data_IF_428988416686
#
_entry.id   IF_428988416686
#
_cell.length_a   1.000
_cell.length_b   1.000
_cell.length_c   1.000
_cell.angle_alpha   90.00
_cell.angle_beta   90.00
_cell.angle_gamma   90.00
#
_symmetry.space_group_name_H-M   'P 1'
#
loop_
_entity.id
_entity.type
_entity.pdbx_description
1 polymer ?
#
# COMPACT_ATOMS: atom_id res chain seq x y z
N UNK A 1 -14.84 3.43 32.48
CA UNK A 1 -14.32 4.64 33.40
C UNK A 1 -12.58 4.54 33.11
N UNK A 2 -11.98 3.80 32.90
CA UNK A 2 -10.22 3.69 32.84
C UNK A 2 -10.40 4.98 31.24
N UNK A 3 -10.77 4.62 30.09
CA UNK A 3 -10.94 5.30 29.52
C UNK A 3 -10.76 6.92 29.55
N UNK A 4 -11.42 7.40 29.98
CA UNK A 4 -12.16 8.71 30.71
C UNK A 4 -11.15 9.26 31.15
N UNK A 5 -10.47 8.46 32.36
CA UNK A 5 -9.02 8.66 33.04
C UNK A 5 -8.08 8.73 32.32
N UNK A 6 -7.63 7.93 31.38
CA UNK A 6 -6.56 8.14 30.25
C UNK A 6 -6.91 9.39 29.52
N UNK A 7 -7.79 9.72 28.79
CA UNK A 7 -8.47 10.73 28.28
C UNK A 7 -8.01 12.22 28.93
N UNK A 8 -8.42 12.76 30.22
CA UNK A 8 -7.43 13.77 30.85
C UNK A 8 -6.01 13.55 31.62
N UNK A 9 -6.08 12.21 31.59
CA UNK A 9 -4.28 12.84 31.47
C UNK A 9 -3.54 13.14 30.23
N UNK A 10 -4.22 12.29 29.33
CA UNK A 10 -3.61 12.72 27.90
C UNK A 10 -3.72 14.19 27.62
N UNK A 11 -4.75 14.64 27.97
CA UNK A 11 -5.30 16.61 27.50
C UNK A 11 -4.37 17.16 28.73
N UNK A 12 -3.90 17.17 29.53
CA UNK A 12 -2.97 17.72 30.88
C UNK A 12 -1.64 17.20 30.40
N UNK A 13 -1.36 16.33 29.84
CA UNK A 13 0.35 16.38 29.60
C UNK A 13 0.27 17.21 28.19
N UNK A 14 -0.99 17.32 27.06
CA UNK A 14 -0.93 18.09 25.80
C UNK A 14 -0.75 19.87 26.59
N UNK A 15 -1.87 19.93 27.48
CA UNK A 15 -1.66 21.19 28.03
C UNK A 15 -0.06 22.30 28.49
N UNK A 16 0.49 20.87 29.12
CA UNK A 16 1.42 21.31 29.78
C UNK A 16 3.11 21.14 29.29
N UNK A 17 3.00 20.72 28.06
CA UNK A 17 3.62 20.65 26.89
C UNK A 17 3.63 21.67 25.93
N UNK A 18 2.33 21.90 25.52
CA UNK A 18 2.13 23.53 25.01
C UNK A 18 2.35 24.76 25.36
N UNK A 19 2.19 24.44 26.91
CA UNK A 19 2.33 26.07 27.99
C UNK A 19 4.37 26.36 28.03
N UNK A 20 4.81 25.30 28.07
CA UNK A 20 5.95 25.34 28.27
C UNK A 20 6.90 25.29 26.98
N UNK A 21 6.54 25.01 25.95
CA UNK A 21 7.35 25.13 24.49
C UNK A 21 6.64 26.61 23.98
N UNK A 22 5.27 27.23 24.45
CA UNK A 22 5.13 28.78 24.17
C UNK A 22 5.96 29.38 24.86
N UNK A 23 6.18 29.17 26.37
CA UNK A 23 7.37 29.57 27.25
C UNK A 23 8.47 30.72 26.91
N UNK A 24 8.92 29.03 26.10
CA UNK A 24 10.09 28.80 25.80
C UNK A 24 10.69 29.58 24.09
N UNK A 25 9.51 29.74 23.07
CA UNK A 25 9.20 30.00 22.28
C UNK A 25 9.12 31.85 22.56
N UNK A 26 8.67 31.99 23.17
CA UNK A 26 8.56 33.62 23.86
C UNK A 26 9.74 34.12 24.31
N UNK A 27 10.66 33.26 24.91
CA UNK A 27 12.16 33.92 25.44
C UNK A 27 12.78 33.25 24.44
N UNK A 28 12.60 33.23 22.83
CA UNK A 28 13.38 32.89 21.90
C UNK A 28 13.22 33.91 20.60
N UNK A 29 12.24 34.82 20.39
CA UNK A 29 11.69 35.70 19.63
C UNK A 29 11.74 35.26 18.22
N UNK A 30 11.06 33.72 18.17
CA UNK A 30 10.66 33.09 16.94
C UNK A 30 8.99 33.40 16.82
N UNK A 31 8.64 34.25 15.98
CA UNK A 31 6.96 34.29 15.75
C UNK A 31 6.45 32.74 16.01
N UNK A 32 5.03 33.67 16.31
CA UNK A 32 4.07 32.27 17.02
C UNK A 32 3.39 31.11 16.53
N UNK A 33 3.59 31.59 15.02
CA UNK A 33 3.39 30.45 13.74
C UNK A 33 3.79 29.00 14.00
N UNK A 34 5.35 29.36 13.85
CA UNK A 34 6.03 27.94 14.01
C UNK A 34 6.13 27.15 15.41
N UNK A 35 5.91 27.92 16.55
CA UNK A 35 5.94 27.18 17.85
C UNK A 35 4.50 26.82 17.56
N UNK A 36 3.49 27.32 17.28
CA UNK A 36 2.64 26.82 17.13
C UNK A 36 2.28 25.06 16.04
N UNK A 37 2.52 25.12 15.10
CA UNK A 37 3.12 23.91 14.11
C UNK A 37 3.60 23.02 14.42
N UNK A 38 4.72 23.37 14.92
CA UNK A 38 6.01 22.54 15.97
C UNK A 38 5.15 21.53 17.05
N UNK A 39 4.17 22.48 17.79
CA UNK A 39 3.83 21.81 19.26
C UNK A 39 2.68 20.89 19.05
N UNK A 40 1.70 21.08 17.41
CA UNK A 40 0.67 20.44 17.02
C UNK A 40 1.09 19.36 16.54
N UNK A 41 2.12 19.59 15.89
CA UNK A 41 2.85 17.93 15.27
C UNK A 41 3.35 17.06 16.38
N UNK A 42 3.45 17.64 17.64
CA UNK A 42 4.43 16.89 18.36
C UNK A 42 3.23 15.92 19.58
N UNK A 43 2.09 16.59 19.55
CA UNK A 43 1.11 16.17 20.07
C UNK A 43 0.37 15.18 19.65
N UNK A 44 0.24 15.37 18.26
CA UNK A 44 -0.51 14.01 17.33
C UNK A 44 0.87 12.77 17.42
N UNK A 45 2.23 13.39 17.30
CA UNK A 45 2.83 11.90 17.26
C UNK A 45 2.75 11.21 18.45
N UNK A 46 2.50 11.61 19.87
CA UNK A 46 2.65 11.26 21.33
C UNK A 46 0.95 10.50 21.29
N UNK A 47 0.07 11.24 20.39
CA UNK A 47 -1.60 10.67 20.28
C UNK A 47 -1.44 9.54 19.95
N UNK A 48 -1.22 9.23 18.59
CA UNK A 48 -0.74 7.82 18.17
C UNK A 48 0.09 6.67 18.86
N UNK A 49 0.80 7.25 19.72
CA UNK A 49 2.12 6.16 19.96
C UNK A 49 1.20 5.54 21.22
N UNK A 50 0.28 6.80 21.75
CA UNK A 50 -0.73 6.36 23.01
C UNK A 50 -1.47 5.23 22.82
N UNK A 51 -2.20 5.54 21.56
CA UNK A 51 -3.24 4.88 21.04
C UNK A 51 -2.88 3.25 20.53
N UNK A 52 -1.28 3.04 20.01
CA UNK A 52 -1.09 1.89 19.97
C UNK A 52 -0.21 0.91 21.12
N UNK A 53 -0.29 1.51 22.36
CA UNK A 53 0.18 0.78 22.99
C UNK A 53 -1.30 0.65 23.96
N UNK A 54 -2.36 1.29 23.91
CA UNK A 54 -3.62 0.95 24.46
C UNK A 54 -4.43 -0.21 23.96
N UNK A 55 -4.42 -0.43 22.47
CA UNK A 55 -5.07 -1.76 21.86
C UNK A 55 -4.26 -2.06 21.91
N UNK A 56 -2.83 -3.06 22.56
CA UNK A 56 -2.46 -4.03 22.73
C UNK A 56 -2.46 -4.57 24.15
N UNK A 57 -3.20 -3.62 25.04
CA UNK A 57 -3.18 -4.28 26.64
C UNK A 57 -4.79 -4.65 26.52
N UNK A 58 -5.45 -4.21 26.25
CA UNK A 58 -7.28 -4.66 26.06
C UNK A 58 -7.37 -5.75 25.28
N UNK A 59 -6.66 -6.67 24.14
CA UNK A 59 -6.76 -7.83 23.56
C UNK A 59 -6.17 -9.02 24.44
N UNK A 60 -5.48 -9.03 25.74
CA UNK A 60 -4.87 -10.07 26.36
C UNK A 60 -5.84 -10.96 27.44
N UNK A 61 -7.13 -10.43 27.19
CA UNK A 61 -8.25 -11.07 28.15
C UNK A 61 -9.48 -11.58 27.50
N UNK A 62 -9.28 -12.68 26.15
CA UNK A 62 -10.54 -13.35 25.91
C UNK A 62 -9.68 -14.52 25.13
N UNK A 63 -9.76 -15.81 26.52
CA UNK A 63 -9.51 -17.15 25.67
C UNK A 63 -8.82 -17.74 24.33
N UNK A 64 -7.60 -18.53 24.82
CA UNK A 64 -7.27 -19.56 24.28
C UNK A 64 -8.37 -20.92 23.79
N UNK A 65 -8.97 -21.91 23.03
CA UNK A 65 -8.95 -22.90 22.98
C UNK A 65 -10.57 -23.45 22.94
N UNK A 66 -11.09 -23.43 21.61
CA UNK A 66 -11.32 -24.68 20.59
C UNK A 66 -12.44 -24.93 19.68
N UNK A 67 -11.29 -26.02 18.98
CA UNK A 67 -11.81 -26.35 17.86
C UNK A 67 -13.52 -26.22 17.80
N UNK A 68 -14.25 -25.97 16.69
CA UNK A 68 -15.64 -26.17 16.04
C UNK A 68 -15.92 -25.14 15.12
N UNK A 69 -16.65 -25.78 13.70
CA UNK A 69 -16.89 -24.81 12.47
C UNK A 69 -18.13 -23.81 12.90
N UNK A 70 -18.07 -22.65 12.48
CA UNK A 70 -18.92 -22.06 12.17
C UNK A 70 -19.08 -21.18 10.84
N UNK A 71 -19.40 -21.52 10.21
CA UNK A 71 -19.56 -20.48 8.87
C UNK A 71 -20.01 -18.86 9.09
N UNK A 72 -18.78 -18.08 9.56
CA UNK A 72 -19.10 -16.92 9.28
C UNK A 72 -18.73 -16.08 8.09
N UNK A 73 -19.73 -15.66 7.33
CA UNK A 73 -19.70 -14.56 5.98
C UNK A 73 -19.03 -13.52 6.37
N UNK A 74 -17.92 -13.20 6.61
CA UNK A 74 -17.09 -12.20 5.90
C UNK A 74 -16.55 -12.22 4.63
N UNK A 75 -17.36 -11.32 3.94
CA UNK A 75 -16.40 -11.34 2.19
C UNK A 75 -15.15 -11.83 2.50
N UNK A 76 -14.66 -12.61 2.32
CA UNK A 76 -13.14 -12.78 1.33
C UNK A 76 -13.76 -11.65 0.08
N UNK A 77 -12.75 -10.92 0.23
CA UNK A 77 -12.42 -9.97 -0.87
C UNK A 77 -11.98 -11.30 -1.94
N UNK A 78 -12.55 -11.31 -3.14
CA UNK A 78 -12.26 -11.77 -4.25
C UNK A 78 -10.43 -11.79 -4.40
N UNK A 79 -9.56 -12.43 -3.93
CA UNK A 79 -8.59 -12.05 -4.34
C UNK A 79 -8.43 -13.08 -5.68
N UNK A 80 -8.94 -12.06 -6.99
CA UNK A 80 -8.87 -12.01 -8.17
C UNK A 80 -7.10 -12.15 -8.49
N UNK A 81 -5.99 -13.61 -8.43
CA UNK A 81 -5.18 -13.78 -9.01
C UNK A 81 -5.16 -14.13 -10.18
N UNK A 82 -4.49 -13.50 -11.21
CA UNK A 82 -4.28 -13.36 -12.18
C UNK A 82 -2.99 -13.55 -13.17
N UNK A 83 -2.68 -15.01 -13.98
CA UNK A 83 -1.74 -15.41 -14.39
C UNK A 83 -1.24 -15.25 -15.77
N UNK A 84 -0.22 -14.47 -16.12
CA UNK A 84 -0.03 -13.92 -17.64
C UNK A 84 1.39 -15.07 -17.94
N UNK A 85 1.10 -15.39 -18.90
CA UNK A 85 2.51 -16.07 -20.15
C UNK A 85 2.87 -15.43 -21.28
N UNK A 86 1.93 -14.53 -21.70
CA UNK A 86 2.83 -13.48 -23.19
C UNK A 86 2.80 -12.26 -22.28
N UNK A 87 3.55 -11.81 -23.56
CA UNK A 87 4.06 -10.57 -23.15
C UNK A 87 4.29 -9.83 -24.39
N UNK A 88 3.95 -8.41 -24.39
CA UNK A 88 4.04 -7.26 -25.71
C UNK A 88 4.77 -6.17 -25.22
N UNK A 89 6.37 -5.90 -25.17
CA UNK A 89 7.27 -5.16 -24.07
C UNK A 89 8.02 -4.25 -25.36
N UNK A 90 7.97 -2.71 -25.25
CA UNK A 90 8.16 -1.75 -25.67
C UNK A 90 9.48 -1.00 -24.66
N UNK A 91 10.50 -1.44 -25.69
CA UNK A 91 11.79 -0.35 -24.50
C UNK A 91 12.56 0.76 -25.45
N UNK A 92 12.68 1.76 -24.55
CA UNK A 92 13.34 2.70 -24.94
C UNK A 92 14.69 2.58 -25.14
N UNK A 93 15.47 2.59 -25.96
CA UNK A 93 17.10 2.63 -25.71
C UNK A 93 17.82 3.22 -26.43
N UNK A 94 19.13 3.95 -26.23
CA UNK A 94 20.05 5.10 -26.46
C UNK A 94 19.81 4.75 -28.23
N UNK A 95 19.78 3.55 -28.67
CA UNK A 95 19.53 3.04 -30.03
C UNK A 95 18.37 3.18 -31.13
N UNK A 96 17.26 3.86 -30.11
CA UNK A 96 16.13 4.03 -30.47
C UNK A 96 15.17 3.23 -29.37
N UNK A 97 13.52 2.92 -30.38
CA UNK A 97 12.60 2.43 -29.38
C UNK A 97 12.72 0.62 -29.89
N UNK A 98 12.61 -0.56 -28.67
CA UNK A 98 12.33 -1.64 -29.65
C UNK A 98 11.67 -2.39 -29.31
N UNK A 99 11.06 -3.38 -29.62
CA UNK A 99 9.57 -3.99 -29.76
C UNK A 99 9.99 -5.36 -29.87
N UNK A 100 9.89 -6.04 -28.52
CA UNK A 100 9.85 -7.62 -28.15
C UNK A 100 8.67 -7.97 -27.80
N UNK A 101 8.23 -9.45 -28.48
CA UNK A 101 7.04 -9.94 -28.03
C UNK A 101 7.19 -11.57 -27.71
N UNK A 102 6.55 -11.90 -27.07
CA UNK A 102 6.93 -13.34 -26.66
C UNK A 102 5.83 -14.01 -25.42
N UNK A 103 6.28 -14.89 -25.12
CA UNK A 103 5.85 -15.93 -23.97
C UNK A 103 7.24 -15.93 -22.82
N UNK A 104 6.88 -16.06 -21.64
CA UNK A 104 8.16 -15.82 -20.62
C UNK A 104 9.11 -17.29 -21.35
N UNK A 105 10.17 -17.23 -21.28
CA UNK A 105 10.88 -17.98 -21.76
C UNK A 105 10.88 -19.55 -21.17
N UNK A 106 11.08 -19.33 -20.03
CA UNK A 106 11.39 -20.78 -18.91
C UNK A 106 10.20 -20.93 -18.75
N UNK A 107 9.79 -21.94 -18.02
CA UNK A 107 9.30 -23.03 -17.76
C UNK A 107 9.12 -23.26 -16.70
N UNK A 108 9.18 -21.58 -15.67
CA UNK A 108 9.21 -21.46 -14.28
C UNK A 108 9.01 -19.81 -14.14
N UNK A 109 9.20 -18.98 -15.12
CA UNK A 109 8.83 -17.44 -15.21
C UNK A 109 7.77 -16.96 -15.30
N UNK A 110 6.48 -16.75 -14.53
CA UNK A 110 4.82 -16.71 -14.28
C UNK A 110 5.15 -15.12 -13.61
N UNK A 111 4.45 -14.52 -14.15
CA UNK A 111 3.65 -12.83 -13.55
C UNK A 111 2.63 -13.45 -12.70
N UNK A 112 2.26 -13.03 -11.58
CA UNK A 112 1.00 -13.16 -10.63
C UNK A 112 0.23 -11.74 -10.90
N UNK A 113 -0.59 -11.55 -10.91
CA UNK A 113 -0.81 -10.08 -10.84
C UNK A 113 -2.24 -10.29 -9.77
N UNK A 114 -2.25 -10.04 -8.70
CA UNK A 114 -3.46 -10.11 -7.33
C UNK A 114 -3.94 -8.63 -7.40
N UNK A 115 -5.25 -8.82 -7.79
CA UNK A 115 -6.06 -7.15 -7.80
C UNK A 115 -6.74 -6.86 -6.73
N UNK A 116 -6.96 -6.09 -5.87
CA UNK A 116 -8.10 -5.44 -5.06
C UNK A 116 -8.51 -3.80 -6.08
N UNK A 117 -9.79 -3.44 -4.71
CA UNK A 117 -10.17 -2.15 -4.75
C UNK A 117 -9.19 -0.97 -5.11
N UNK A 118 -8.05 -1.37 -3.67
CA UNK A 118 -7.31 -0.38 -3.29
C UNK A 118 -5.74 -0.96 -3.80
N UNK A 119 -5.08 -1.76 -4.55
CA UNK A 119 -4.36 -1.87 -4.23
C UNK A 119 -4.29 -3.28 -5.80
N UNK A 120 -2.80 -3.24 -6.32
CA UNK A 120 -2.20 -4.26 -7.09
C UNK A 120 -1.12 -4.97 -6.55
N UNK A 121 -0.60 -6.54 -6.51
CA UNK A 121 0.59 -6.72 -6.27
C UNK A 121 0.88 -7.78 -7.55
N UNK A 122 1.74 -7.23 -7.88
CA UNK A 122 2.80 -8.12 -8.80
C UNK A 122 3.96 -9.04 -8.55
N UNK A 123 3.75 -10.05 -8.33
CA UNK A 123 4.56 -11.47 -8.12
C UNK A 123 5.54 -12.01 -9.13
N UNK A 124 6.34 -11.96 -9.19
CA UNK A 124 7.36 -13.24 -10.38
C UNK A 124 7.91 -14.28 -9.19
N UNK A 125 7.30 -15.65 -9.21
CA UNK A 125 7.78 -16.48 -8.76
C UNK A 125 8.80 -17.11 -9.11
N UNK A 126 10.08 -16.75 -8.16
CA UNK A 126 11.75 -17.82 -9.09
C UNK A 126 11.71 -18.97 -8.51
N UNK A 127 11.66 -20.29 -9.34
CA UNK A 127 11.73 -21.57 -8.59
C UNK A 127 13.19 -21.70 -7.74
N UNK A 128 13.24 -21.85 -6.51
CA UNK A 128 14.86 -22.25 -5.73
C UNK A 128 15.23 -20.80 -5.00
N UNK A 129 14.42 -19.88 -5.43
CA UNK A 129 14.87 -18.67 -4.88
C UNK A 129 13.38 -17.72 -4.47
N UNK A 130 13.90 -16.59 -3.73
CA UNK A 130 12.85 -15.73 -3.39
C UNK A 130 12.01 -14.94 -4.23
N UNK A 131 10.50 -15.16 -4.33
CA UNK A 131 10.04 -14.10 -5.06
C UNK A 131 9.95 -12.89 -5.38
N UNK A 132 10.20 -12.05 -6.28
CA UNK A 132 10.41 -10.61 -6.43
C UNK A 132 8.45 -9.98 -6.44
N UNK A 133 8.31 -9.14 -5.08
CA UNK A 133 7.23 -9.23 -4.75
C UNK A 133 7.22 -7.31 -5.35
N UNK A 134 6.03 -6.71 -5.77
CA UNK A 134 5.90 -5.11 -6.04
C UNK A 134 4.36 -5.19 -5.52
N UNK A 135 4.54 -3.75 -5.03
CA UNK A 135 3.04 -3.35 -4.52
C UNK A 135 3.10 -2.17 -5.08
N UNK A 136 1.48 -2.17 -5.41
CA UNK A 136 1.15 -0.77 -6.21
C UNK A 136 -0.48 -0.25 -5.57
N UNK A 137 -0.72 1.20 -5.12
CA UNK A 137 -1.55 1.39 -4.43
C UNK A 137 -2.53 1.87 -5.73
N UNK A 138 -3.98 1.87 -5.84
CA UNK A 138 -4.77 2.27 -6.74
C UNK A 138 -4.45 4.28 -6.53
N UNK A 139 -4.99 4.39 -7.97
CA UNK A 139 -4.80 6.03 -7.60
C UNK A 139 -6.08 6.87 -8.36
N UNK A 140 -6.50 6.20 -9.60
CA UNK A 140 -7.46 6.78 -10.62
C UNK A 140 -7.98 5.55 -11.59
N UNK A 141 -9.65 6.09 -12.31
CA UNK A 141 -9.66 5.65 -13.52
C UNK A 141 -9.31 6.34 -14.28
N UNK A 142 -8.35 5.49 -15.28
CA UNK A 142 -7.98 6.34 -16.60
C UNK A 142 -8.75 6.85 -17.35
N UNK A 143 -9.19 7.29 -18.62
CA UNK A 143 -9.85 8.12 -19.66
C UNK A 143 -10.24 6.85 -20.47
N UNK A 144 -9.77 5.69 -20.78
CA UNK A 144 -9.76 4.78 -21.65
C UNK A 144 -10.96 3.38 -20.30
N UNK A 145 -10.66 3.98 -18.93
CA UNK A 145 -11.60 3.17 -18.36
C UNK A 145 -10.40 2.20 -17.53
N UNK A 146 -9.71 2.33 -17.78
CA UNK A 146 -8.99 1.14 -16.72
C UNK A 146 -8.14 1.42 -15.51
N UNK A 147 -8.16 0.80 -14.24
CA UNK A 147 -7.26 1.17 -13.15
C UNK A 147 -6.33 1.47 -13.63
N UNK A 148 -5.76 2.43 -12.83
CA UNK A 148 -4.93 3.09 -12.88
C UNK A 148 -3.94 2.84 -11.04
N UNK A 149 -3.03 1.82 -10.86
CA UNK A 149 -1.83 1.48 -9.77
C UNK A 149 -1.08 2.04 -10.23
N UNK A 150 -0.16 2.54 -8.69
CA UNK A 150 0.78 3.27 -9.33
C UNK A 150 2.01 2.90 -8.08
N UNK A 151 3.27 3.21 -7.90
CA UNK A 151 3.91 2.93 -6.65
C UNK A 151 5.53 4.02 -7.55
N UNK A 152 6.37 3.81 -6.58
CA UNK A 152 7.68 4.96 -6.88
C UNK A 152 8.21 4.45 -8.33
N UNK A 153 7.87 3.26 -9.06
CA UNK A 153 9.03 2.88 -9.83
C UNK A 153 8.11 2.46 -11.13
N UNK A 154 6.62 2.20 -11.12
CA UNK A 154 5.59 1.34 -12.07
C UNK A 154 4.33 1.72 -11.99
N UNK A 155 3.99 2.59 -12.89
CA UNK A 155 2.29 2.78 -13.41
C UNK A 155 1.62 1.31 -13.74
N UNK A 156 0.71 0.84 -13.28
CA UNK A 156 -0.29 -0.26 -14.23
C UNK A 156 -1.16 0.29 -13.81
N UNK A 157 -1.62 -0.32 -15.57
CA UNK A 157 -3.22 0.05 -15.94
C UNK A 157 -3.51 -0.70 -16.14
N UNK A 158 -5.22 -1.43 -15.30
CA UNK A 158 -5.49 -3.38 -15.69
C UNK A 158 -7.10 -2.44 -16.48
N UNK A 159 -7.16 -3.54 -17.09
CA UNK A 159 -8.61 -3.11 -18.16
C UNK A 159 -8.94 -4.61 -18.30
N UNK A 160 -10.33 -4.81 -17.69
CA UNK A 160 -11.46 -5.92 -17.59
C UNK A 160 -11.49 -6.31 -18.99
N UNK A 161 -10.69 -7.85 -19.73
CA UNK A 161 -11.86 -8.07 -20.63
C UNK A 161 -12.73 -9.02 -20.82
N UNK A 162 -12.86 -9.54 -19.95
CA UNK A 162 -14.11 -10.68 -19.31
C UNK A 162 -13.75 -11.23 -18.20
N UNK A 163 -14.83 -11.49 -17.18
CA UNK A 163 -15.04 -12.40 -16.08
C UNK A 163 -13.42 -13.15 -15.38
N UNK A 164 -12.91 -13.71 -16.50
CA UNK A 164 -11.33 -14.11 -16.29
C UNK A 164 -9.92 -13.74 -16.79
N UNK A 165 -9.85 -12.84 -17.59
CA UNK A 165 -8.86 -12.39 -18.43
C UNK A 165 -8.76 -11.12 -18.22
N UNK A 166 -7.88 -10.65 -18.07
CA UNK A 166 -7.65 -8.81 -17.72
C UNK A 166 -6.13 -8.40 -18.64
N UNK A 167 -5.95 -7.16 -19.04
CA UNK A 167 -5.13 -6.75 -19.95
C UNK A 167 -4.28 -5.79 -18.97
N UNK A 168 -3.28 -5.96 -18.57
CA UNK A 168 -1.99 -5.26 -17.71
C UNK A 168 -1.07 -4.53 -18.57
N UNK A 169 -1.06 -3.11 -18.59
CA UNK A 169 0.05 -2.40 -19.20
C UNK A 169 1.05 -1.35 -17.84
N UNK A 170 1.99 -2.15 -18.29
CA UNK A 170 2.92 -1.84 -16.85
C UNK A 170 4.02 -0.65 -17.24
N UNK A 171 4.29 0.54 -16.71
CA UNK A 171 4.84 1.74 -17.19
C UNK A 171 6.32 1.70 -16.61
N UNK A 172 6.89 0.88 -16.76
CA UNK A 172 8.32 1.03 -15.87
C UNK A 172 9.30 1.54 -15.77
N UNK A 173 9.69 2.71 -14.92
CA UNK A 173 10.32 4.05 -14.74
C UNK A 173 11.72 4.04 -14.85
N UNK A 174 12.40 2.83 -14.31
CA UNK A 174 13.56 2.11 -14.16
C UNK A 174 14.46 1.93 -15.25
N UNK A 175 13.56 1.27 -15.90
CA UNK A 175 14.31 0.41 -17.36
C UNK A 175 13.40 1.18 -18.49
N UNK A 176 12.80 2.06 -18.87
CA UNK A 176 11.97 3.21 -19.59
C UNK A 176 11.09 2.20 -20.77
N UNK A 177 11.11 1.20 -19.82
CA UNK A 177 9.96 -0.06 -20.65
C UNK A 177 8.58 0.22 -20.53
N UNK A 178 7.36 -0.36 -21.34
CA UNK A 178 6.27 -0.61 -21.03
C UNK A 178 5.99 -2.16 -22.08
N UNK A 179 5.17 -2.89 -20.87
CA UNK A 179 4.73 -3.77 -21.06
C UNK A 179 3.40 -4.33 -20.95
N UNK A 180 2.71 -4.59 -22.31
CA UNK A 180 1.18 -5.20 -21.92
C UNK A 180 1.32 -6.52 -21.75
N UNK A 181 0.26 -7.01 -20.82
CA UNK A 181 0.43 -8.48 -20.92
C UNK A 181 -0.91 -8.46 -20.65
N UNK A 182 -1.63 -10.02 -21.14
CA UNK A 182 -3.20 -10.74 -21.47
C UNK A 182 -3.01 -12.09 -19.97
N UNK A 183 -3.50 -11.28 -19.49
CA UNK A 183 -3.30 -12.43 -18.01
C UNK A 183 -4.90 -13.02 -17.45
N UNK A 184 -4.68 -13.99 -17.21
CA UNK A 184 -5.70 -15.18 -17.26
C UNK A 184 -5.65 -16.08 -15.32
N UNK A 185 -7.16 -15.97 -15.01
CA UNK A 185 -7.34 -16.82 -13.99
C UNK A 185 -6.89 -18.05 -13.51
#
# INVERSE_FOLDING_TARGET
MSGLIVFIICTAISVLCYKKVSNRSRNRGHGKIRALITSLSMSFIAFMVSIGIGAGVVSQDKSTDAKASTADNTEKAKTNVYKCDKFDAITQTRQGTKRDSGYYSDKGILVEYTISDDKLISRMPIPGDKDSVYTAEFNEIASDGSRKYGNSSSNYFVSVLNDSTIKVIDVEFNHNATITQICSK
#
